data_IF_572098669764
#
_entry.id   IF_572098669764
#
_cell.length_a   1.000
_cell.length_b   1.000
_cell.length_c   1.000
_cell.angle_alpha   90.00
_cell.angle_beta   90.00
_cell.angle_gamma   90.00
#
_symmetry.space_group_name_H-M   'P 1'
#
loop_
_entity.id
_entity.type
_entity.pdbx_description
1 polymer ?
#
# COMPACT_ATOMS: atom_id res chain seq x y z
N UNK A 1 -10.52 -6.39 -14.36
CA UNK A 1 -11.69 -6.39 -14.01
C UNK A 1 -11.47 -4.78 -13.09
N UNK A 2 -12.35 -3.77 -13.88
CA UNK A 2 -11.94 -2.10 -13.84
C UNK A 2 -13.60 -1.74 -12.77
N UNK A 3 -12.93 -0.34 -11.92
CA UNK A 3 -14.30 -0.13 -11.38
C UNK A 3 -14.16 -0.63 -10.09
N UNK A 4 -15.12 -0.16 -9.17
CA UNK A 4 -15.12 -0.86 -7.89
C UNK A 4 -15.98 -2.05 -7.40
N UNK A 5 -14.97 -2.81 -6.40
CA UNK A 5 -15.29 -4.06 -6.42
C UNK A 5 -14.89 -4.71 -5.06
N UNK A 6 -16.05 -5.56 -3.78
CA UNK A 6 -15.20 -5.64 -2.35
C UNK A 6 -14.89 -4.07 -1.84
N UNK A 7 -15.92 -2.80 -2.04
CA UNK A 7 -15.56 -1.64 -0.89
C UNK A 7 -13.80 -1.20 -1.92
N UNK A 8 -13.45 -1.61 -2.92
CA UNK A 8 -12.01 -1.57 -3.35
C UNK A 8 -12.33 -0.61 -4.89
N UNK A 9 -11.13 0.47 -4.81
CA UNK A 9 -11.17 0.77 -6.36
C UNK A 9 -9.84 0.13 -7.31
N UNK A 10 -10.59 -0.88 -8.46
CA UNK A 10 -9.65 -1.54 -9.34
C UNK A 10 -9.48 -0.52 -10.50
N UNK A 11 -7.88 -0.16 -10.41
CA UNK A 11 -7.62 0.09 -11.55
C UNK A 11 -7.47 -0.16 -13.19
N UNK A 12 -6.57 0.16 -13.51
CA UNK A 12 -5.46 -0.41 -15.09
C UNK A 12 -5.34 -1.95 -14.29
N UNK A 13 -4.60 -2.19 -13.16
CA UNK A 13 -3.95 -3.47 -12.60
C UNK A 13 -4.85 -4.46 -12.15
N UNK A 14 -4.67 -5.32 -12.11
CA UNK A 14 -5.68 -6.65 -12.09
C UNK A 14 -5.77 -6.96 -10.08
N UNK A 15 -4.61 -6.22 -8.96
CA UNK A 15 -4.20 -6.22 -7.85
C UNK A 15 -4.51 -4.37 -8.39
N UNK A 16 -5.41 -4.10 -6.81
CA UNK A 16 -5.46 -2.85 -6.79
C UNK A 16 -4.59 -2.03 -5.50
N UNK A 17 -3.92 -3.69 -4.82
CA UNK A 17 -2.27 -3.17 -4.00
C UNK A 17 -1.19 -2.86 -5.15
N UNK A 18 -1.27 -3.63 -5.90
CA UNK A 18 -0.09 -3.26 -6.66
C UNK A 18 -0.25 -1.88 -7.46
N UNK A 19 -1.43 -1.31 -7.75
CA UNK A 19 -1.97 -0.53 -8.39
C UNK A 19 -1.70 1.43 -7.50
N UNK A 20 -1.78 0.87 -6.78
CA UNK A 20 -1.41 1.69 -4.97
C UNK A 20 -0.38 1.84 -4.95
N UNK A 21 0.49 0.84 -5.02
CA UNK A 21 2.05 0.74 -4.57
C UNK A 21 2.56 1.35 -6.11
N UNK A 22 2.26 1.67 -7.41
CA UNK A 22 2.67 2.67 -8.34
C UNK A 22 2.38 4.00 -8.65
N UNK A 23 1.14 4.26 -7.82
CA UNK A 23 0.93 5.44 -7.26
C UNK A 23 1.41 6.13 -6.62
N UNK A 24 2.29 5.97 -5.69
CA UNK A 24 3.18 5.94 -4.93
C UNK A 24 4.28 6.20 -5.65
N UNK A 25 4.92 5.38 -6.80
CA UNK A 25 5.93 5.87 -7.88
C UNK A 25 5.77 7.10 -8.33
N UNK A 26 4.88 7.21 -9.31
CA UNK A 26 4.13 8.05 -9.89
C UNK A 26 3.91 9.72 -9.08
N UNK A 27 3.52 9.62 -8.10
CA UNK A 27 3.72 10.90 -6.96
C UNK A 27 5.02 11.33 -6.80
N UNK A 28 6.43 10.07 -6.66
CA UNK A 28 7.58 10.67 -6.62
C UNK A 28 8.20 11.22 -7.43
N UNK A 29 7.59 10.79 -8.50
CA UNK A 29 8.11 11.64 -10.02
C UNK A 29 7.57 13.04 -10.00
N UNK A 30 6.28 13.12 -9.85
CA UNK A 30 5.38 14.02 -10.19
C UNK A 30 6.72 15.30 -9.09
N UNK A 31 6.92 14.90 -7.88
CA UNK A 31 7.11 15.60 -6.99
C UNK A 31 8.48 15.97 -7.43
N UNK A 32 9.58 15.10 -7.92
CA UNK A 32 10.34 15.80 -8.68
C UNK A 32 10.68 16.43 -9.62
N UNK A 33 9.50 16.02 -10.88
CA UNK A 33 9.28 16.80 -12.24
C UNK A 33 9.05 18.32 -11.80
N UNK A 34 7.74 18.62 -10.75
CA UNK A 34 7.72 19.97 -9.92
C UNK A 34 9.00 20.63 -9.53
N UNK A 35 10.16 20.01 -9.00
CA UNK A 35 10.85 20.73 -8.36
C UNK A 35 12.02 21.26 -9.60
N UNK A 36 12.56 20.21 -10.18
CA UNK A 36 13.30 20.60 -11.37
C UNK A 36 12.83 21.46 -12.45
N UNK A 37 11.70 21.64 -12.95
CA UNK A 37 11.09 22.01 -13.98
C UNK A 37 10.17 23.41 -13.41
N UNK A 38 10.45 24.88 -13.77
CA UNK A 38 10.03 25.78 -13.69
C UNK A 38 8.65 26.19 -14.32
N UNK A 39 8.07 25.48 -15.07
CA UNK A 39 6.87 25.40 -16.27
C UNK A 39 5.61 25.04 -15.32
N UNK A 40 4.93 26.24 -15.04
CA UNK A 40 3.68 26.73 -14.27
C UNK A 40 2.59 25.61 -14.81
N UNK A 41 2.55 25.46 -16.53
CA UNK A 41 1.27 24.40 -17.10
C UNK A 41 1.79 23.11 -16.50
N UNK A 42 3.01 22.73 -16.03
CA UNK A 42 3.87 21.17 -16.43
C UNK A 42 3.99 21.34 -14.79
N UNK A 43 3.68 22.34 -13.92
CA UNK A 43 3.93 21.96 -12.09
C UNK A 43 2.24 21.91 -12.12
N UNK A 44 1.13 22.81 -12.55
CA UNK A 44 0.00 22.10 -12.26
C UNK A 44 -0.41 20.90 -12.53
N UNK A 45 0.03 20.29 -14.42
CA UNK A 45 -0.67 18.78 -14.55
C UNK A 45 0.00 18.13 -13.74
N UNK A 46 1.32 17.74 -12.98
CA UNK A 46 1.94 17.67 -12.10
C UNK A 46 0.97 17.56 -10.43
N UNK A 47 0.57 18.56 -10.25
CA UNK A 47 -0.29 18.39 -9.09
C UNK A 47 -1.80 17.93 -9.31
N UNK A 48 -2.31 17.84 -10.18
CA UNK A 48 -3.13 17.63 -10.70
C UNK A 48 -3.33 16.00 -10.66
N UNK A 49 -2.19 15.13 -10.83
CA UNK A 49 -1.67 14.03 -11.40
C UNK A 49 -1.97 13.79 -9.15
N UNK A 50 -0.74 14.30 -8.74
CA UNK A 50 -0.60 14.16 -7.50
C UNK A 50 -2.00 13.83 -6.79
N UNK A 51 -2.57 14.65 -6.78
CA UNK A 51 -3.87 14.57 -6.33
C UNK A 51 -4.97 13.51 -7.14
N UNK A 52 -5.01 13.02 -8.21
CA UNK A 52 -5.49 11.97 -8.62
C UNK A 52 -4.92 10.70 -7.98
N UNK A 53 -3.64 10.55 -8.07
CA UNK A 53 -3.05 9.66 -7.33
C UNK A 53 -3.64 9.23 -6.11
N UNK A 54 -3.85 10.15 -5.25
CA UNK A 54 -4.14 10.25 -3.99
C UNK A 54 -5.03 9.61 -3.89
N UNK A 55 -5.93 10.65 -4.34
CA UNK A 55 -7.76 9.82 -4.16
C UNK A 55 -7.91 8.34 -4.72
N UNK A 56 -6.92 7.50 -5.80
CA UNK A 56 -6.77 6.40 -6.13
C UNK A 56 -6.68 5.57 -4.33
N UNK A 57 -5.16 6.01 -4.30
CA UNK A 57 -4.38 5.20 -3.02
C UNK A 57 -5.51 5.14 -2.19
N UNK A 58 -6.29 6.69 -1.36
CA UNK A 58 -7.25 6.28 -0.47
C UNK A 58 -8.75 5.15 -0.72
N UNK A 59 -9.22 5.32 -2.42
CA UNK A 59 -10.08 4.45 -2.50
C UNK A 59 -9.99 2.93 -3.06
N UNK A 60 -8.55 2.63 -3.29
CA UNK A 60 -7.77 1.00 -3.50
C UNK A 60 -7.90 0.48 -2.09
N UNK A 61 -8.31 1.24 -0.53
CA UNK A 61 -8.25 0.41 0.66
C UNK A 61 -6.69 -0.30 0.77
N UNK A 62 -5.34 0.43 0.04
CA UNK A 62 -4.39 -0.81 0.51
C UNK A 62 -3.83 -0.21 1.36
N UNK A 63 -3.47 -1.09 2.65
CA UNK A 63 -2.81 -0.47 3.27
C UNK A 63 -1.17 -0.69 3.57
N UNK A 64 -0.55 -1.16 2.36
CA UNK A 64 0.74 -1.08 1.80
C UNK A 64 0.95 0.04 1.27
N UNK A 65 0.06 0.49 0.15
CA UNK A 65 0.48 1.78 -0.61
C UNK A 65 0.46 2.92 0.78
N UNK A 66 -0.34 3.17 1.24
CA UNK A 66 -0.24 4.32 2.82
C UNK A 66 0.69 4.11 3.49
N UNK A 67 1.18 2.76 4.09
CA UNK A 67 2.98 2.60 4.51
C UNK A 67 3.72 2.99 4.10
N UNK A 68 4.08 2.82 2.69
CA UNK A 68 4.70 3.10 1.77
C UNK A 68 4.96 4.66 1.75
N UNK A 69 3.89 5.07 0.99
CA UNK A 69 3.61 6.13 0.99
C UNK A 69 4.44 7.35 2.45
N UNK A 70 3.57 7.08 3.30
CA UNK A 70 4.04 7.57 5.05
C UNK A 70 5.41 7.33 5.12
N UNK A 71 6.40 6.29 4.83
CA UNK A 71 7.60 6.15 4.46
C UNK A 71 8.26 6.81 3.63
N UNK A 72 8.25 7.22 2.70
CA UNK A 72 8.77 7.74 2.02
C UNK A 72 8.92 8.83 2.05
N UNK A 73 7.47 9.59 2.47
CA UNK A 73 7.43 10.83 2.65
C UNK A 73 8.35 11.53 4.23
N UNK A 74 8.28 10.45 4.99
CA UNK A 74 8.78 10.46 6.20
C UNK A 74 10.44 10.54 5.65
N UNK A 75 11.07 10.09 4.89
CA UNK A 75 12.61 9.71 4.60
C UNK A 75 12.94 10.87 4.14
N UNK A 76 12.21 11.61 2.89
CA UNK A 76 12.28 12.41 2.38
C UNK A 76 11.94 13.82 3.43
N UNK A 77 11.00 13.76 3.85
CA UNK A 77 11.37 15.11 4.82
C UNK A 77 11.93 15.46 5.87
N UNK A 78 12.54 14.28 6.44
CA UNK A 78 13.65 14.30 7.34
C UNK A 78 14.53 14.63 6.75
N UNK A 79 15.15 14.19 5.20
CA UNK A 79 16.49 14.56 4.72
C UNK A 79 16.42 16.49 4.27
N UNK A 80 15.22 16.99 4.08
CA UNK A 80 14.93 18.42 3.56
C UNK A 80 14.83 18.67 4.62
N UNK A 81 14.88 18.82 5.93
CA UNK A 81 14.97 19.52 7.25
C UNK A 81 16.14 19.02 7.63
N UNK A 82 16.71 18.17 7.48
CA UNK A 82 18.14 18.00 7.82
C UNK A 82 19.28 18.65 7.15
N UNK A 83 19.20 18.74 5.69
CA UNK A 83 19.68 19.55 4.74
C UNK A 83 19.88 21.16 5.26
N UNK A 84 18.40 21.41 5.73
CA UNK A 84 17.87 23.17 5.46
C UNK A 84 19.29 23.64 6.09
N UNK A 85 19.32 24.92 5.25
CA UNK A 85 20.40 26.18 5.34
C UNK A 85 19.08 26.78 6.72
N UNK A 86 18.69 26.52 7.19
CA UNK A 86 17.67 27.08 8.34
C UNK A 86 18.21 27.14 9.73
N UNK A 87 18.96 26.30 10.40
CA UNK A 87 19.92 26.20 10.83
C UNK A 87 21.44 25.93 11.56
N UNK A 88 21.71 26.71 12.11
CA UNK A 88 23.06 26.72 11.62
C UNK A 88 23.84 26.00 11.96
N UNK A 89 25.14 25.42 11.16
CA UNK A 89 25.70 24.34 11.28
C UNK A 89 26.43 23.07 12.34
N UNK A 90 26.87 24.47 13.04
CA UNK A 90 27.87 23.76 14.25
C UNK A 90 26.73 23.04 15.30
N UNK A 91 24.95 23.55 14.91
CA UNK A 91 24.18 22.66 16.18
C UNK A 91 23.54 21.44 15.26
N UNK A 92 24.28 20.58 15.40
CA UNK A 92 24.30 19.16 14.81
C UNK A 92 22.55 18.59 15.56
N UNK A 93 22.98 18.14 16.97
CA UNK A 93 21.82 17.85 17.94
C UNK A 93 20.04 18.28 17.69
N UNK A 94 20.23 19.63 17.37
CA UNK A 94 18.67 20.69 17.18
C UNK A 94 18.33 20.19 15.39
N UNK A 95 19.42 20.01 14.65
CA UNK A 95 19.17 20.20 13.58
C UNK A 95 18.23 18.63 13.43
N UNK A 96 19.13 17.45 13.76
CA UNK A 96 18.01 16.35 13.86
C UNK A 96 17.24 16.34 14.75
N UNK A 97 16.98 16.93 15.94
CA UNK A 97 15.42 16.93 16.85
C UNK A 97 14.04 17.70 15.38
N UNK A 98 15.01 18.96 15.14
CA UNK A 98 13.63 19.68 14.25
C UNK A 98 13.39 18.80 13.30
N UNK A 99 14.48 17.90 12.50
CA UNK A 99 14.07 17.13 11.02
C UNK A 99 13.43 15.82 11.63
N UNK A 100 13.19 15.30 12.36
CA UNK A 100 12.49 14.90 13.33
C UNK A 100 10.92 14.62 13.24
N UNK A 101 11.02 16.26 13.98
CA UNK A 101 9.73 16.69 14.35
C UNK A 101 8.75 16.72 13.13
N UNK A 102 9.53 17.90 12.09
CA UNK A 102 9.32 18.28 11.04
C UNK A 102 8.70 16.89 10.42
N UNK A 103 9.31 15.78 9.99
CA UNK A 103 9.09 14.29 9.49
C UNK A 103 7.55 14.17 10.16
N UNK A 104 7.49 14.14 11.59
CA UNK A 104 6.51 13.58 12.02
C UNK A 104 5.35 14.03 11.96
N UNK A 105 5.50 15.70 12.11
CA UNK A 105 4.13 16.29 11.52
C UNK A 105 3.59 16.02 10.00
N UNK A 106 4.71 16.17 8.93
CA UNK A 106 4.18 16.15 7.41
C UNK A 106 3.59 14.57 7.50
N UNK A 107 3.52 13.66 8.25
CA UNK A 107 3.25 12.12 8.17
C UNK A 107 1.87 12.48 8.55
N UNK A 108 1.66 13.00 9.74
CA UNK A 108 0.30 12.74 10.65
C UNK A 108 -0.79 13.85 9.61
N UNK A 109 -0.18 15.06 9.11
CA UNK A 109 -0.94 15.76 8.20
C UNK A 109 -1.63 15.05 6.96
N UNK A 110 -0.46 14.39 6.19
CA UNK A 110 -0.70 13.54 4.71
C UNK A 110 -1.51 12.25 5.58
N UNK A 111 -1.61 11.51 6.51
CA UNK A 111 -2.32 10.96 7.00
C UNK A 111 -3.76 11.55 6.95
N UNK A 112 -3.60 12.72 7.89
CA UNK A 112 -5.50 13.39 7.73
C UNK A 112 -5.89 13.88 6.38
N UNK A 113 -5.19 14.01 5.26
CA UNK A 113 -4.92 14.35 4.16
C UNK A 113 -5.99 12.91 3.05
N UNK A 114 -5.78 11.91 3.82
CA UNK A 114 -5.79 10.28 3.12
C UNK A 114 -7.31 10.05 3.71
N UNK A 115 -6.68 10.09 4.73
CA UNK A 115 -8.58 9.80 5.74
C UNK A 115 -9.84 11.02 5.57
N UNK A 116 -9.32 12.07 5.15
CA UNK A 116 -10.41 13.48 4.73
C UNK A 116 -10.93 13.33 2.89
N UNK A 117 -9.94 12.78 2.12
CA UNK A 117 -10.54 12.45 1.28
C UNK A 117 -11.13 10.70 1.43
N UNK A 118 -10.62 9.75 2.13
CA UNK A 118 -11.43 8.51 1.97
C UNK A 118 -12.56 9.01 2.40
N UNK A 119 -13.06 9.68 3.43
CA UNK A 119 -14.48 10.37 3.84
C UNK A 119 -15.16 10.84 2.71
N UNK A 120 -14.64 12.09 2.53
CA UNK A 120 -15.10 13.13 0.85
C UNK A 120 -15.90 11.93 -0.22
N UNK A 121 -15.10 10.94 -0.40
CA UNK A 121 -15.13 10.47 -1.54
C UNK A 121 -16.13 9.43 -1.30
N UNK A 122 -16.22 8.66 -0.41
CA UNK A 122 -17.17 7.94 0.91
C UNK A 122 -18.55 8.36 0.51
N UNK A 123 -19.29 9.46 -0.16
CA UNK A 123 -20.13 10.70 0.19
C UNK A 123 -20.60 10.75 -1.84
N UNK A 124 -19.37 10.91 -2.65
CA UNK A 124 -19.86 11.25 -3.98
C UNK A 124 -21.11 10.34 -4.27
N UNK A 125 -21.28 8.67 -4.39
CA UNK A 125 -21.97 8.30 -4.94
C UNK A 125 -23.50 8.46 -4.37
N UNK A 126 -23.64 9.01 -3.11
CA UNK A 126 -24.80 9.23 -2.75
C UNK A 126 -25.50 10.61 -3.15
N UNK A 127 -24.33 11.37 -3.46
CA UNK A 127 -24.46 12.52 -3.91
C UNK A 127 -25.32 12.55 -6.11
N UNK A 128 -24.78 11.88 -6.32
CA UNK A 128 -24.99 11.65 -8.01
C UNK A 128 -26.17 10.86 -7.91
N UNK A 129 -26.94 9.75 -6.89
CA UNK A 129 -28.00 9.34 -6.92
C UNK A 129 -28.94 10.48 -6.75
N UNK A 130 -28.78 11.38 -5.52
CA UNK A 130 -29.44 12.58 -5.63
C UNK A 130 -30.26 13.15 -6.40
N UNK A 131 -28.96 13.17 -7.30
CA UNK A 131 -28.96 14.06 -8.95
C UNK A 131 -29.90 13.11 -9.91
N UNK A 132 -29.65 11.75 -9.76
CA UNK A 132 -30.67 11.30 -11.12
C UNK A 132 -32.01 11.03 -10.23
N UNK A 133 -32.20 10.76 -9.05
CA UNK A 133 -33.23 10.58 -8.43
C UNK A 133 -34.09 12.17 -8.57
N UNK A 134 -33.56 13.83 -9.34
CA UNK A 134 -34.89 14.54 -9.32
C UNK A 134 -35.47 14.37 -10.32
N UNK A 135 -36.26 13.24 -10.33
CA UNK A 135 -37.82 13.36 -11.28
C UNK A 135 -38.57 13.11 -9.94
N UNK A 136 -39.87 13.93 -10.38
CA UNK A 136 -40.20 14.20 -8.47
C UNK A 136 -41.33 12.93 -8.14
N UNK A 137 -40.96 12.30 -7.38
CA UNK A 137 -42.09 12.13 -6.06
C UNK A 137 -41.47 11.99 -4.58
N UNK A 138 -41.70 12.45 -4.10
CA UNK A 138 -42.03 11.92 -2.87
C UNK A 138 -41.06 11.82 -1.38
N UNK A 139 -41.36 12.58 -0.54
CA UNK A 139 -40.61 12.55 1.04
C UNK A 139 -39.38 11.55 1.06
N UNK A 140 -38.41 12.13 1.48
CA UNK A 140 -37.21 11.25 2.49
C UNK A 140 -36.60 12.45 3.34
N UNK A 141 -36.76 12.51 4.27
CA UNK A 141 -35.59 13.10 4.90
C UNK A 141 -34.34 12.15 4.49
N UNK A 142 -33.62 12.58 3.95
CA UNK A 142 -31.94 12.19 3.14
C UNK A 142 -31.13 12.47 3.80
N UNK A 143 -30.86 11.48 4.54
CA UNK A 143 -30.03 11.61 5.92
C UNK A 143 -28.67 10.85 4.85
N UNK A 144 -27.55 12.00 4.35
CA UNK A 144 -26.14 11.36 3.38
C UNK A 144 -25.75 10.32 4.18
N UNK A 145 -26.20 9.23 3.33
CA UNK A 145 -25.49 8.09 3.31
C UNK A 145 -24.78 7.85 3.36
N UNK A 146 -23.44 7.56 4.21
CA UNK A 146 -22.26 7.34 4.10
C UNK A 146 -21.93 6.04 3.62
N UNK A 147 -21.39 5.80 2.26
CA UNK A 147 -20.99 4.49 1.73
C UNK A 147 -19.74 4.11 2.52
N UNK A 148 -20.34 2.87 2.70
CA UNK A 148 -19.15 1.92 3.83
C UNK A 148 -17.81 1.52 2.50
N UNK A 149 -16.86 2.03 2.76
CA UNK A 149 -15.69 1.82 1.98
C UNK A 149 -14.64 0.82 2.98
N UNK A 150 -15.36 -0.34 4.14
CA UNK A 150 -14.44 -0.62 4.66
C UNK A 150 -14.46 -2.00 3.95
N UNK A 151 -13.39 -2.78 4.16
CA UNK A 151 -13.18 -4.07 3.45
C UNK A 151 -13.82 -5.62 4.61
N UNK A 152 -14.38 -6.04 3.65
CA UNK A 152 -15.31 -7.14 4.40
C UNK A 152 -14.44 -8.07 5.08
N UNK A 153 -13.08 -8.35 4.14
CA UNK A 153 -12.22 -9.69 4.61
C UNK A 153 -11.04 -8.83 5.91
N UNK A 154 -11.60 -7.62 6.41
CA UNK A 154 -10.48 -6.96 6.99
C UNK A 154 -11.45 -6.12 8.34
N UNK A 155 -12.80 -6.41 7.84
CA UNK A 155 -13.22 -5.76 9.16
C UNK A 155 -13.38 -6.59 10.30
N UNK A 156 -13.18 -7.95 10.47
CA UNK A 156 -13.47 -8.39 11.76
C UNK A 156 -12.57 -8.39 12.66
N UNK A 157 -11.74 -7.16 12.79
CA UNK A 157 -11.20 -6.58 14.18
C UNK A 157 -9.57 -6.96 13.96
N UNK A 158 -9.45 -8.30 13.41
CA UNK A 158 -8.59 -8.95 14.49
C UNK A 158 -6.41 -8.92 13.78
N UNK A 159 -7.05 -8.48 12.44
CA UNK A 159 -5.83 -8.69 11.50
C UNK A 159 -5.28 -7.33 11.43
N UNK A 160 -4.20 -7.27 11.73
CA UNK A 160 -3.27 -5.66 11.47
C UNK A 160 -2.53 -5.94 10.10
N UNK A 161 -1.84 -7.46 9.72
CA UNK A 161 -1.23 -7.81 8.98
C UNK A 161 -2.47 -8.10 7.20
N UNK A 162 -3.37 -7.96 7.35
CA UNK A 162 -4.29 -8.40 5.93
C UNK A 162 -4.15 -9.43 5.74
N UNK A 163 -3.87 -11.00 6.50
CA UNK A 163 -3.70 -12.16 6.89
C UNK A 163 -1.95 -12.32 6.53
N UNK A 164 -0.92 -11.19 6.21
CA UNK A 164 0.52 -11.50 5.81
C UNK A 164 1.36 -12.47 6.70
N UNK A 165 1.12 -12.33 7.61
CA UNK A 165 1.85 -13.20 8.74
C UNK A 165 1.53 -14.52 9.12
N UNK A 166 -0.08 -14.67 9.24
CA UNK A 166 -0.23 -15.83 8.93
C UNK A 166 0.06 -16.94 7.64
N UNK A 167 0.32 -16.18 6.49
CA UNK A 167 0.46 -16.73 5.03
C UNK A 167 2.00 -16.81 5.32
N UNK A 168 2.88 -16.09 5.90
CA UNK A 168 4.55 -16.01 6.16
C UNK A 168 4.11 -17.14 7.23
N UNK A 169 4.26 -17.22 8.01
CA UNK A 169 4.26 -18.72 9.12
C UNK A 169 3.75 -19.59 7.88
N UNK A 170 2.88 -19.86 7.31
CA UNK A 170 2.51 -21.14 6.58
C UNK A 170 3.62 -21.60 5.92
N UNK A 171 4.12 -20.23 5.22
CA UNK A 171 5.64 -20.68 4.33
C UNK A 171 6.80 -21.49 4.76
N UNK A 172 6.84 -20.68 5.89
CA UNK A 172 7.90 -21.45 7.25
C UNK A 172 7.49 -22.71 7.96
N UNK A 173 6.50 -23.18 7.60
CA UNK A 173 5.78 -24.21 8.21
C UNK A 173 6.10 -25.78 6.82
N UNK A 174 5.89 -24.86 5.73
CA UNK A 174 6.31 -25.70 4.26
C UNK A 174 7.77 -26.03 4.13
N UNK A 175 8.83 -24.41 4.49
CA UNK A 175 10.05 -24.76 5.03
C UNK A 175 10.53 -25.89 5.74
N UNK A 176 9.77 -25.84 6.76
CA UNK A 176 10.20 -26.73 7.84
C UNK A 176 9.85 -28.55 7.20
N UNK A 177 8.95 -28.42 6.49
CA UNK A 177 8.70 -30.02 6.08
C UNK A 177 9.50 -30.04 4.55
N UNK A 178 9.59 -29.31 4.12
CA UNK A 178 11.05 -29.48 2.78
C UNK A 178 12.22 -28.82 2.41
N UNK A 179 12.36 -28.42 3.50
CA UNK A 179 13.72 -27.30 3.71
C UNK A 179 15.20 -27.34 2.87
N UNK A 180 15.08 -28.29 2.27
CA UNK A 180 16.37 -28.06 1.46
C UNK A 180 15.91 -27.77 -0.40
N UNK A 181 14.73 -28.57 -0.74
CA UNK A 181 14.21 -28.51 -2.48
C UNK A 181 13.05 -27.65 -2.02
N UNK A 182 12.25 -27.39 -0.86
CA UNK A 182 10.91 -26.77 -1.32
C UNK A 182 9.72 -27.31 -1.39
N UNK A 183 8.83 -27.07 -1.82
CA UNK A 183 7.28 -27.92 -2.10
C UNK A 183 6.99 -27.56 -3.09
N UNK A 184 7.99 -27.06 -4.50
CA UNK A 184 8.01 -26.62 -5.76
C UNK A 184 7.11 -25.08 -5.78
N UNK A 185 7.68 -24.01 -7.01
CA UNK A 185 6.78 -23.16 -7.57
C UNK A 185 5.60 -23.50 -8.07
N UNK A 186 5.10 -24.29 -8.48
CA UNK A 186 3.76 -24.68 -9.01
C UNK A 186 2.94 -25.47 -8.11
N UNK A 187 3.47 -26.12 -7.09
CA UNK A 187 2.56 -27.54 -6.24
C UNK A 187 2.80 -26.80 -4.54
N UNK A 188 3.85 -25.86 -4.15
CA UNK A 188 3.51 -25.53 -3.12
C UNK A 188 2.26 -25.37 -2.06
N UNK A 189 0.99 -25.03 -3.02
CA UNK A 189 -0.08 -24.73 -2.28
C UNK A 189 -0.78 -26.15 -2.14
N UNK A 190 -0.69 -26.96 -3.39
CA UNK A 190 -1.16 -28.60 -3.44
C UNK A 190 -0.38 -29.07 -2.24
N UNK A 191 0.78 -28.98 -2.21
CA UNK A 191 2.13 -29.95 -1.07
C UNK A 191 1.00 -29.28 0.32
N UNK A 192 0.81 -27.73 0.38
CA UNK A 192 0.67 -27.50 1.83
C UNK A 192 -1.01 -27.98 1.86
N UNK A 193 -1.98 -28.45 1.06
CA UNK A 193 -3.21 -29.50 1.50
C UNK A 193 -2.69 -30.32 2.13
N UNK A 194 -1.91 -31.44 1.27
CA UNK A 194 -1.62 -32.47 1.10
C UNK A 194 -0.78 -32.83 2.59
N UNK A 195 0.30 -32.32 2.96
CA UNK A 195 1.06 -32.32 3.73
C UNK A 195 1.07 -31.67 5.38
N UNK A 196 0.48 -30.23 5.07
CA UNK A 196 0.14 -29.76 6.27
C UNK A 196 -1.16 -28.61 6.12
N UNK A 197 -2.39 -30.18 6.34
CA UNK A 197 -3.97 -29.28 6.03
C UNK A 197 -4.44 -28.36 7.19
N UNK A 198 -3.51 -28.66 8.32
CA UNK A 198 -3.54 -26.99 9.50
C UNK A 198 -3.30 -25.84 9.44
N UNK A 199 -2.49 -25.97 8.49
CA UNK A 199 -1.91 -24.57 7.79
C UNK A 199 -2.16 -23.77 7.59
N UNK A 200 -2.37 -22.36 7.66
CA UNK A 200 -2.93 -21.01 6.65
C UNK A 200 -3.11 -21.52 5.64
N UNK A 201 -2.01 -21.75 4.46
CA UNK A 201 -2.15 -21.83 3.40
C UNK A 201 -2.83 -23.60 2.53
N UNK A 202 -2.60 -24.81 3.38
CA UNK A 202 -3.09 -25.79 3.25
C UNK A 202 -4.55 -25.39 3.66
N UNK A 203 -5.61 -24.20 4.17
CA UNK A 203 -6.74 -23.97 4.75
C UNK A 203 -7.34 -23.45 3.58
N UNK A 204 -6.47 -22.23 3.53
CA UNK A 204 -6.86 -21.21 2.28
C UNK A 204 -6.22 -20.97 1.06
N UNK A 205 -6.42 -21.36 0.08
CA UNK A 205 -5.89 -21.62 -1.35
C UNK A 205 -4.99 -19.93 -1.76
N UNK A 206 -4.34 -19.84 -0.94
CA UNK A 206 -3.94 -17.97 -1.04
C UNK A 206 -2.29 -18.57 -0.87
N UNK A 207 -1.65 -17.32 -1.82
CA UNK A 207 -0.68 -17.11 -2.50
C UNK A 207 0.34 -16.75 -1.11
N UNK A 208 2.02 -16.51 -0.52
CA UNK A 208 2.96 -15.75 0.46
C UNK A 208 2.50 -14.13 -0.11
N UNK A 209 1.90 -13.46 -0.80
CA UNK A 209 2.35 -12.27 -1.72
C UNK A 209 3.29 -11.87 -1.22
N UNK A 210 4.88 -12.39 -0.91
CA UNK A 210 5.90 -11.95 -0.79
C UNK A 210 6.89 -13.08 -1.30
N UNK A 211 8.01 -12.28 -2.22
CA UNK A 211 8.93 -13.24 -3.12
C UNK A 211 9.94 -14.00 -2.29
N UNK A 212 10.34 -13.46 -0.85
CA UNK A 212 11.39 -14.27 -0.24
C UNK A 212 10.93 -15.46 0.51
N UNK A 213 9.35 -15.72 1.14
CA UNK A 213 8.22 -16.63 1.90
C UNK A 213 8.42 -17.61 0.24
N UNK A 214 7.95 -17.03 -0.72
CA UNK A 214 7.32 -17.57 -1.95
C UNK A 214 8.80 -18.81 -2.43
N UNK A 215 9.89 -18.31 -2.49
CA UNK A 215 11.16 -18.70 -2.81
C UNK A 215 11.50 -19.98 -1.69
N UNK A 216 11.13 -19.47 -0.27
CA UNK A 216 11.13 -20.43 0.37
C UNK A 216 10.57 -21.52 0.63
N UNK A 217 9.29 -21.17 0.53
CA UNK A 217 8.21 -22.36 0.45
C UNK A 217 8.59 -22.71 -0.89
N UNK A 218 8.80 -22.94 -1.96
CA UNK A 218 8.89 -23.14 -3.32
C UNK A 218 10.23 -24.09 -3.53
N UNK A 219 11.34 -23.89 -3.14
CA UNK A 219 12.50 -24.27 -3.46
C UNK A 219 13.43 -24.48 -2.26
N UNK A 220 12.76 -23.87 -0.69
CA UNK A 220 13.82 -24.33 0.53
C UNK A 220 14.62 -23.37 0.07
N UNK A 221 16.02 -24.06 1.02
CA UNK A 221 17.06 -23.77 1.30
C UNK A 221 18.16 -22.99 -0.39
N UNK A 222 18.20 -24.11 -0.74
CA UNK A 222 19.03 -24.28 -2.22
C UNK A 222 18.30 -22.75 -3.17
N UNK A 223 17.14 -22.47 -3.10
CA UNK A 223 16.83 -21.46 -3.89
C UNK A 223 16.97 -20.10 -3.36
N UNK A 224 16.98 -19.92 -1.75
CA UNK A 224 17.78 -19.01 -1.00
C UNK A 224 18.83 -18.56 -0.84
N UNK A 225 19.58 -19.56 -1.13
CA UNK A 225 21.07 -19.20 -1.32
C UNK A 225 21.54 -19.27 -2.20
N UNK A 226 21.00 -19.36 -3.53
CA UNK A 226 21.20 -19.12 -5.01
C UNK A 226 20.72 -17.57 -5.13
N UNK A 227 19.50 -17.29 -4.83
CA UNK A 227 19.14 -15.56 -4.60
C UNK A 227 19.90 -14.87 -3.78
N UNK A 228 19.74 -14.91 -2.42
CA UNK A 228 20.77 -13.98 -1.85
C UNK A 228 22.53 -14.31 -2.38
N UNK A 229 22.92 -15.07 -3.35
CA UNK A 229 24.28 -14.58 -3.43
C UNK A 229 23.87 -14.17 -5.09
N UNK A 230 23.16 -14.37 -5.43
CA UNK A 230 22.71 -13.11 -6.79
C UNK A 230 22.70 -12.19 -6.70
N UNK A 231 21.99 -11.65 -5.75
CA UNK A 231 21.69 -10.34 -5.11
C UNK A 231 22.80 -9.65 -4.50
N UNK A 232 23.93 -10.40 -3.52
CA UNK A 232 25.35 -10.02 -3.23
C UNK A 232 25.73 -9.40 -4.14
N UNK A 233 26.33 -10.68 -4.80
CA UNK A 233 26.94 -10.30 -7.08
C UNK A 233 26.44 -9.06 -7.41
N UNK A 234 25.28 -9.04 -7.39
CA UNK A 234 25.01 -7.13 -7.41
C UNK A 234 24.99 -6.36 -7.43
N UNK A 235 25.19 -6.15 -5.98
CA UNK A 235 25.74 -5.13 -5.59
C UNK A 235 26.79 -4.88 -5.13
N UNK A 236 27.95 -5.79 -5.48
CA UNK A 236 29.19 -5.56 -5.15
C UNK A 236 30.14 -5.64 -6.41
#
# INVERSE_FOLDING_TARGET
RMGFLGNRLFGVFPDPNFGATISVVVILLSVYYIKTNSNRTFTLFNSLNILLQLMFISLSGSRTALIVLLTVTAVGMFFVGFHSKKVDSQKLFLRWILSIISSLLTIAVLYLIIDALKTGLSYIPSLLQMKEASLPTIDTKNNLNKVNLDRPDVSNGGDISNLRFSLWSSAVEIFKSSWLVGASAANYIPYAHDVLPDSFIGQNTLTTHNFVFLIMASTGASGLLVFFIFFINKIY
#
